data_IF_950976869284
#
_entry.id   IF_950976869284
#
_cell.length_a   1.000
_cell.length_b   1.000
_cell.length_c   1.000
_cell.angle_alpha   90.00
_cell.angle_beta   90.00
_cell.angle_gamma   90.00
#
_symmetry.space_group_name_H-M   'P 1'
#
loop_
_entity.id
_entity.type
_entity.pdbx_description
1 polymer ?
#
# COMPACT_ATOMS: atom_id res chain seq x y z
N UNK A 1 -5.94 -2.80 26.49
CA UNK A 1 -7.19 -3.07 25.73
C UNK A 1 -6.86 -3.27 24.15
N UNK A 2 -7.43 -4.74 23.83
CA UNK A 2 -6.97 -4.72 21.87
C UNK A 2 -8.32 -3.98 21.40
N UNK A 3 -7.40 -3.60 20.28
CA UNK A 3 -8.80 -2.98 19.61
C UNK A 3 -8.85 -4.21 18.49
N UNK A 4 -9.86 -3.85 18.13
CA UNK A 4 -10.52 -4.99 16.77
C UNK A 4 -10.46 -4.01 15.49
N UNK A 5 -9.40 -5.15 14.72
CA UNK A 5 -8.84 -3.99 13.34
C UNK A 5 -10.17 -4.03 12.66
N UNK A 6 -10.27 -3.29 11.66
CA UNK A 6 -11.41 -2.50 10.71
C UNK A 6 -11.15 -3.99 9.84
N UNK A 7 -12.67 -3.85 9.23
CA UNK A 7 -12.86 -4.64 8.24
C UNK A 7 -11.99 -4.71 6.96
N UNK A 8 -11.98 -3.17 6.56
CA UNK A 8 -11.27 -3.04 5.61
C UNK A 8 -9.60 -3.61 5.23
N UNK A 9 -9.05 -4.16 6.60
CA UNK A 9 -8.02 -5.30 6.88
C UNK A 9 -8.50 -6.69 6.61
N UNK A 10 -8.96 -6.92 6.12
CA UNK A 10 -9.44 -8.33 6.51
C UNK A 10 -8.61 -9.40 5.46
N UNK A 11 -8.33 -9.22 4.34
CA UNK A 11 -7.58 -9.17 3.28
C UNK A 11 -6.34 -9.36 3.40
N UNK A 12 -5.71 -8.46 4.33
CA UNK A 12 -4.42 -8.51 4.75
C UNK A 12 -4.45 -9.33 6.11
N UNK A 13 -5.14 -9.46 6.45
CA UNK A 13 -5.33 -10.54 7.99
C UNK A 13 -5.51 -12.27 7.55
N UNK A 14 -6.29 -12.22 6.44
CA UNK A 14 -6.47 -13.72 6.01
C UNK A 14 -4.71 -13.95 5.82
N UNK A 15 -3.94 -13.13 4.93
CA UNK A 15 -2.62 -13.52 4.45
C UNK A 15 -1.64 -13.63 5.73
N UNK A 16 -2.23 -12.93 6.78
CA UNK A 16 -1.22 -12.43 7.99
C UNK A 16 -1.63 -14.28 8.53
N UNK A 17 -2.88 -14.72 8.73
CA UNK A 17 -2.79 -15.87 9.73
C UNK A 17 -2.12 -17.44 9.38
N UNK A 18 -2.06 -17.20 7.47
CA UNK A 18 -1.58 -17.96 6.64
C UNK A 18 0.52 -18.35 7.41
N UNK A 19 0.72 -17.48 7.91
CA UNK A 19 2.13 -16.53 8.29
C UNK A 19 2.17 -17.61 9.64
N UNK A 20 1.17 -17.85 10.46
CA UNK A 20 1.51 -18.31 12.17
C UNK A 20 2.39 -16.86 12.85
N UNK A 21 3.40 -17.14 13.63
CA UNK A 21 3.83 -16.45 14.37
C UNK A 21 4.03 -14.82 13.85
N UNK A 22 4.65 -14.70 12.95
CA UNK A 22 4.95 -13.49 12.11
C UNK A 22 3.54 -12.70 12.32
N UNK A 23 2.73 -13.73 11.08
CA UNK A 23 1.40 -13.12 11.37
C UNK A 23 1.12 -12.24 12.43
N UNK A 24 1.16 -12.69 13.74
CA UNK A 24 0.64 -12.28 15.45
C UNK A 24 1.39 -10.86 15.26
N UNK A 25 2.85 -11.19 15.52
CA UNK A 25 3.44 -10.18 15.24
C UNK A 25 3.02 -8.63 14.72
N UNK A 26 2.70 -8.55 13.66
CA UNK A 26 2.42 -7.67 12.27
C UNK A 26 0.82 -7.45 13.28
N UNK A 27 -0.32 -8.48 13.15
CA UNK A 27 -1.63 -8.05 13.71
C UNK A 27 -1.60 -7.35 14.89
N UNK A 28 -0.59 -8.01 16.20
CA UNK A 28 -0.40 -6.79 17.48
C UNK A 28 0.31 -5.86 17.22
N UNK A 29 0.86 -5.53 15.81
CA UNK A 29 1.62 -4.16 15.47
C UNK A 29 0.18 -3.06 15.22
N UNK A 30 0.01 -3.88 14.16
CA UNK A 30 -1.49 -3.07 13.09
C UNK A 30 -2.31 -2.57 14.70
N UNK A 31 -3.27 -3.24 15.76
CA UNK A 31 -3.83 -3.40 16.91
C UNK A 31 -3.19 -2.16 17.80
N UNK A 32 -1.71 -2.01 17.68
CA UNK A 32 -1.39 -1.02 18.81
C UNK A 32 -0.90 0.31 17.91
N UNK A 33 -0.53 0.44 16.58
CA UNK A 33 -0.73 1.55 15.79
C UNK A 33 -2.04 2.42 15.59
N UNK A 34 -2.71 1.67 14.94
CA UNK A 34 -4.08 2.44 14.97
C UNK A 34 -4.75 2.67 16.33
N UNK A 35 -5.47 4.03 16.24
CA UNK A 35 -6.11 4.68 17.17
C UNK A 35 -7.34 4.16 17.17
N UNK A 36 -8.44 4.46 18.10
CA UNK A 36 -9.93 4.08 18.41
C UNK A 36 -10.69 5.20 17.74
N UNK A 37 -11.43 4.87 17.10
CA UNK A 37 -12.20 6.08 16.11
C UNK A 37 -11.32 6.36 14.81
N UNK A 38 -10.17 6.04 14.57
CA UNK A 38 -9.74 6.33 12.62
C UNK A 38 -10.31 5.39 12.16
N UNK A 39 -10.74 5.43 11.01
CA UNK A 39 -11.43 4.73 10.14
C UNK A 39 -10.07 5.02 9.04
N UNK A 40 -10.16 3.59 8.69
CA UNK A 40 -9.36 3.25 7.45
C UNK A 40 -9.82 3.43 6.41
N UNK A 41 -9.61 4.27 5.49
CA UNK A 41 -9.91 4.44 3.97
C UNK A 41 -9.08 3.62 3.04
N UNK A 42 -7.71 3.66 3.23
CA UNK A 42 -6.91 3.14 1.81
C UNK A 42 -6.09 1.87 2.81
N UNK A 43 -6.03 0.54 2.31
CA UNK A 43 -4.74 -0.54 2.61
C UNK A 43 -4.33 -1.02 1.50
N UNK A 44 -3.25 -0.61 1.45
CA UNK A 44 -1.81 -1.58 0.40
C UNK A 44 -1.22 -2.19 1.17
N UNK A 45 -0.95 -3.39 0.30
CA UNK A 45 0.16 -4.13 0.83
C UNK A 45 1.11 -5.41 0.08
N UNK A 46 2.55 -5.25 0.14
CA UNK A 46 3.17 -6.09 -0.57
C UNK A 46 3.94 -6.84 0.29
N UNK A 47 3.42 -8.53 0.23
CA UNK A 47 3.85 -9.65 0.51
C UNK A 47 4.89 -10.46 -0.34
N UNK A 48 6.44 -10.63 -0.26
CA UNK A 48 7.21 -11.20 -0.42
C UNK A 48 7.23 -12.53 0.49
N UNK A 49 6.82 -13.57 -0.43
CA UNK A 49 7.03 -14.67 -0.02
C UNK A 49 8.74 -15.28 0.04
N UNK A 50 9.50 -15.78 0.32
CA UNK A 50 10.95 -15.92 0.11
C UNK A 50 10.67 -17.54 -0.71
N UNK A 51 11.63 -17.60 -1.93
CA UNK A 51 11.91 -19.26 -1.87
C UNK A 51 12.80 -20.05 -1.00
N UNK A 52 12.01 -20.54 -0.07
CA UNK A 52 13.03 -21.87 0.71
C UNK A 52 12.81 -22.81 -0.43
N UNK A 53 13.88 -23.43 -0.73
CA UNK A 53 14.31 -24.73 -1.52
C UNK A 53 14.07 -26.17 -0.54
N UNK A 54 13.35 -25.66 0.47
CA UNK A 54 13.67 -26.55 1.27
C UNK A 54 12.38 -27.73 1.73
N UNK A 55 11.80 -28.72 1.43
CA UNK A 55 10.41 -29.01 1.62
C UNK A 55 9.84 -29.16 2.73
N UNK A 56 10.26 -28.77 3.94
CA UNK A 56 10.29 -28.82 5.28
C UNK A 56 9.25 -27.57 5.95
N UNK A 57 9.70 -26.47 5.61
CA UNK A 57 9.25 -25.40 5.58
C UNK A 57 8.05 -24.83 5.17
N UNK A 58 6.66 -24.70 5.59
CA UNK A 58 5.58 -23.98 4.85
C UNK A 58 5.24 -22.46 5.09
N UNK A 59 5.79 -22.40 3.29
CA UNK A 59 6.00 -21.03 3.10
C UNK A 59 6.70 -19.72 3.98
N UNK A 60 8.36 -19.75 3.50
CA UNK A 60 9.20 -18.76 4.59
C UNK A 60 8.29 -17.37 3.96
N UNK A 61 8.37 -16.24 5.21
CA UNK A 61 8.17 -14.63 5.09
C UNK A 61 9.33 -14.24 4.66
N UNK A 62 9.17 -13.70 3.34
CA UNK A 62 10.42 -12.80 2.95
C UNK A 62 10.22 -11.58 3.35
N UNK A 63 8.75 -10.85 3.16
CA UNK A 63 8.91 -9.55 3.60
C UNK A 63 7.46 -8.89 3.10
N UNK A 64 6.85 -7.79 4.15
CA UNK A 64 5.87 -7.48 4.15
C UNK A 64 6.18 -6.10 4.18
N UNK A 65 5.24 -5.09 3.31
CA UNK A 65 4.85 -3.77 3.73
C UNK A 65 3.88 -3.50 3.54
N UNK A 66 2.98 -2.67 4.48
CA UNK A 66 1.88 -2.10 4.50
C UNK A 66 1.70 -0.79 4.97
N UNK A 67 0.79 -0.10 3.93
CA UNK A 67 0.57 1.20 3.70
C UNK A 67 -0.41 1.44 3.88
N UNK A 68 -0.66 2.48 5.13
CA UNK A 68 -2.33 2.74 5.53
C UNK A 68 -2.85 4.45 5.30
N UNK A 69 -3.71 4.53 4.74
CA UNK A 69 -4.66 5.68 4.93
C UNK A 69 -5.37 5.58 5.86
N UNK A 70 -5.08 6.57 6.78
CA UNK A 70 -6.35 6.90 7.55
C UNK A 70 -7.39 8.45 7.32
N UNK A 71 -8.25 8.76 8.44
CA UNK A 71 -8.94 10.14 8.57
C UNK A 71 -8.11 10.90 8.93
N UNK A 72 -6.83 10.90 9.52
CA UNK A 72 -6.28 11.52 10.07
C UNK A 72 -4.70 11.64 9.80
N UNK A 73 -3.93 10.02 9.21
CA UNK A 73 -2.35 9.87 9.30
C UNK A 73 -2.46 9.02 8.32
N UNK A 74 -1.27 8.84 7.64
CA UNK A 74 -0.58 7.97 6.87
C UNK A 74 0.31 7.09 7.44
N UNK A 75 0.01 5.67 7.56
CA UNK A 75 0.90 4.85 8.22
C UNK A 75 1.43 4.00 7.34
N UNK A 76 2.98 3.58 7.57
CA UNK A 76 4.18 2.57 6.89
C UNK A 76 4.36 1.67 8.12
N UNK A 77 4.14 0.55 7.50
CA UNK A 77 4.18 -0.62 8.33
C UNK A 77 5.21 -1.65 7.59
N UNK A 78 6.68 -1.66 7.96
CA UNK A 78 7.62 -2.66 7.27
C UNK A 78 7.98 -3.83 8.11
N UNK A 79 8.21 -5.43 7.14
CA UNK A 79 8.34 -6.16 8.19
C UNK A 79 9.25 -6.93 7.21
N UNK A 80 10.59 -7.36 7.32
CA UNK A 80 11.63 -7.47 6.65
C UNK A 80 12.46 -8.66 7.58
N UNK A 81 12.85 -9.57 7.47
CA UNK A 81 13.91 -10.54 7.62
C UNK A 81 14.88 -9.89 8.64
N UNK A 82 15.61 -8.76 8.64
CA UNK A 82 16.69 -7.69 9.17
C UNK A 82 15.97 -6.82 10.08
N UNK A 83 14.80 -6.09 9.94
CA UNK A 83 14.53 -5.27 10.63
C UNK A 83 13.05 -4.95 10.78
N UNK A 84 12.41 -4.16 11.15
CA UNK A 84 11.35 -4.06 11.53
C UNK A 84 10.69 -2.56 11.78
N UNK A 85 9.86 -1.46 10.52
CA UNK A 85 9.36 -0.38 10.61
C UNK A 85 8.41 -0.07 11.00
N UNK A 86 7.95 1.27 11.07
CA UNK A 86 6.74 1.83 11.87
C UNK A 86 6.37 3.08 11.95
N UNK A 87 6.45 3.96 10.41
CA UNK A 87 6.18 5.67 10.24
C UNK A 87 4.92 5.57 10.54
N UNK A 88 5.05 6.62 10.61
CA UNK A 88 3.68 7.69 10.99
C UNK A 88 3.44 9.04 10.89
N UNK A 89 2.86 9.63 9.91
CA UNK A 89 2.34 11.34 9.27
C UNK A 89 1.23 11.66 9.30
N UNK A 90 1.24 12.51 10.25
CA UNK A 90 -0.13 13.19 10.04
C UNK A 90 -0.47 13.82 8.96
N UNK A 91 -1.79 13.50 8.75
CA UNK A 91 -2.25 14.14 7.11
C UNK A 91 -3.50 14.62 7.31
N UNK A 92 -3.93 15.55 6.33
CA UNK A 92 -5.05 16.63 6.70
C UNK A 92 -5.88 16.22 4.98
N UNK A 93 -5.45 16.06 4.14
CA UNK A 93 -5.91 15.99 2.77
C UNK A 93 -5.27 15.57 1.83
N UNK A 94 -5.37 14.78 0.70
CA UNK A 94 -4.68 14.43 -0.13
C UNK A 94 -4.99 15.78 -1.50
N UNK A 95 -4.01 16.41 -0.99
CA UNK A 95 -3.66 17.71 -2.49
C UNK A 95 -3.72 17.28 -3.63
N UNK A 96 -3.02 16.35 -3.76
CA UNK A 96 -2.55 15.75 -5.86
C UNK A 96 -2.41 14.43 -5.53
N UNK A 97 -2.85 13.92 -6.67
CA UNK A 97 -2.83 12.32 -7.02
C UNK A 97 -2.50 12.13 -8.46
N UNK A 98 -1.49 11.17 -8.93
CA UNK A 98 -0.55 10.98 -10.08
C UNK A 98 -0.65 9.46 -10.15
N UNK A 99 -0.77 8.59 -10.99
CA UNK A 99 -0.99 7.39 -11.44
C UNK A 99 -0.40 7.56 -12.92
N UNK A 100 0.93 7.13 -12.91
CA UNK A 100 1.78 7.26 -14.43
C UNK A 100 1.91 5.59 -14.70
N UNK A 101 1.48 5.47 -15.68
CA UNK A 101 1.37 3.90 -16.47
C UNK A 101 2.63 3.75 -17.88
N UNK A 102 3.18 2.72 -17.31
CA UNK A 102 4.83 2.40 -18.32
C UNK A 102 3.97 1.17 -19.10
N UNK A 103 4.72 1.10 -20.37
CA UNK A 103 4.50 0.29 -20.78
C UNK A 103 5.31 -0.27 -21.51
N UNK A 104 6.56 -0.07 -21.94
CA UNK A 104 8.13 -0.31 -21.78
C UNK A 104 8.89 0.01 -21.14
N UNK A 105 9.56 -1.15 -20.73
CA UNK A 105 11.09 -0.81 -19.82
C UNK A 105 12.03 -0.94 -20.89
N UNK A 106 12.48 0.93 -21.36
CA UNK A 106 13.47 0.84 -22.22
C UNK A 106 13.13 2.29 -22.07
N UNK A 107 14.83 3.10 -21.61
CA UNK A 107 15.36 4.55 -22.43
C UNK A 107 15.63 4.12 -23.88
N UNK A 108 15.61 5.22 -24.91
CA UNK A 108 16.12 4.37 -25.96
C UNK A 108 17.24 3.28 -26.36
N UNK A 109 16.86 2.35 -27.53
CA UNK A 109 18.16 1.60 -26.97
C UNK A 109 18.14 0.44 -26.81
N UNK A 110 17.00 0.13 -25.89
CA UNK A 110 17.10 -1.19 -25.51
C UNK A 110 15.84 -1.96 -25.35
N UNK A 111 15.99 -3.32 -26.46
CA UNK A 111 14.54 -3.98 -26.62
C UNK A 111 13.21 -3.17 -27.55
N UNK A 112 12.81 -4.17 -28.10
CA UNK A 112 11.10 -3.96 -28.82
C UNK A 112 10.60 -2.85 -27.59
N UNK A 113 10.20 -1.52 -28.23
CA UNK A 113 8.94 -0.77 -26.70
C UNK A 113 7.96 -1.59 -27.42
N UNK A 114 7.32 -2.46 -26.54
CA UNK A 114 6.04 -2.91 -26.81
C UNK A 114 4.94 -1.24 -26.45
N UNK A 115 4.43 -0.60 -27.97
CA UNK A 115 3.51 0.39 -27.73
C UNK A 115 2.04 -0.43 -26.66
N UNK A 116 1.57 1.07 -26.30
CA UNK A 116 1.03 0.56 -25.24
C UNK A 116 -0.37 -0.30 -26.01
N UNK A 117 -0.85 -0.27 -27.26
CA UNK A 117 -1.38 -0.80 -28.21
C UNK A 117 -1.38 -2.34 -27.97
N UNK A 118 -0.18 -2.55 -28.55
CA UNK A 118 0.26 -4.45 -28.73
C UNK A 118 0.43 -4.86 -27.00
N UNK A 119 0.47 -4.01 -25.63
CA UNK A 119 -0.04 -4.47 -24.51
C UNK A 119 -1.77 -4.58 -24.19
N UNK A 120 -2.37 -4.22 -25.50
CA UNK A 120 -3.99 -4.06 -24.87
C UNK A 120 -3.81 -2.92 -23.26
N UNK A 121 -3.35 -1.80 -23.63
CA UNK A 121 -3.42 -0.99 -22.65
C UNK A 121 -3.08 -1.70 -21.07
N UNK A 122 -1.96 -2.32 -21.45
CA UNK A 122 -2.03 -3.21 -19.56
C UNK A 122 -0.81 -2.72 -19.55
N UNK A 123 -0.47 -2.41 -18.39
CA UNK A 123 0.99 -2.01 -18.18
C UNK A 123 1.97 -2.92 -17.68
N UNK A 124 3.31 -2.47 -18.24
CA UNK A 124 4.71 -3.40 -17.37
C UNK A 124 4.36 -2.89 -15.42
N UNK A 125 4.58 -1.42 -15.62
CA UNK A 125 4.67 -0.79 -14.30
C UNK A 125 3.74 0.73 -13.86
N UNK A 126 3.42 0.89 -13.16
CA UNK A 126 2.40 2.15 -12.71
C UNK A 126 3.13 2.27 -11.27
N UNK A 127 3.28 4.01 -11.45
CA UNK A 127 3.86 4.78 -10.32
C UNK A 127 2.60 5.35 -9.98
N UNK A 128 2.30 5.47 -8.81
CA UNK A 128 1.26 5.99 -7.29
C UNK A 128 1.73 7.08 -6.94
N UNK A 129 1.63 7.96 -7.05
CA UNK A 129 2.15 9.46 -6.18
C UNK A 129 0.85 10.13 -5.48
N UNK A 130 0.58 10.05 -4.54
CA UNK A 130 0.39 10.94 -3.02
C UNK A 130 0.73 12.03 -2.75
N UNK A 131 0.34 13.44 -2.82
CA UNK A 131 0.91 14.07 -1.96
C UNK A 131 -0.20 14.80 -0.71
N UNK A 132 -0.07 15.04 0.08
CA UNK A 132 -0.64 14.87 1.49
C UNK A 132 -0.21 16.77 2.05
N UNK A 133 -1.52 17.30 2.11
CA UNK A 133 -1.72 18.67 3.19
C UNK A 133 -1.62 18.65 4.77
N UNK A 134 -1.25 19.19 5.32
CA UNK A 134 -2.07 19.64 6.91
C UNK A 134 -2.99 20.62 6.76
N UNK A 135 -3.51 20.85 7.72
CA UNK A 135 -4.79 21.59 7.90
C UNK A 135 -4.47 23.01 7.26
N UNK A 136 -3.64 23.53 6.76
CA UNK A 136 -3.02 24.66 6.76
C UNK A 136 -2.84 24.77 5.25
N UNK A 137 -3.28 23.59 4.67
CA UNK A 137 -2.56 23.66 3.39
C UNK A 137 -1.28 23.32 3.23
N UNK A 138 -0.29 23.08 4.27
CA UNK A 138 0.91 23.27 4.12
C UNK A 138 1.41 21.79 3.66
N UNK A 139 2.17 21.51 2.48
CA UNK A 139 2.75 20.03 1.79
C UNK A 139 3.62 19.44 2.96
N UNK A 140 2.78 17.95 3.49
CA UNK A 140 3.82 17.66 4.66
C UNK A 140 4.59 15.93 4.60
N UNK A 141 3.90 15.70 3.40
CA UNK A 141 4.09 14.22 3.02
C UNK A 141 4.20 14.14 1.46
N UNK A 142 4.47 13.38 0.56
CA UNK A 142 4.53 12.46 -0.42
C UNK A 142 4.83 10.97 -0.73
N UNK A 143 3.66 10.14 -0.51
CA UNK A 143 3.81 8.60 -1.07
C UNK A 143 3.68 8.74 -2.46
N UNK A 144 5.24 7.73 -3.09
CA UNK A 144 5.05 6.99 -4.25
C UNK A 144 5.14 5.50 -3.74
N UNK A 145 4.74 5.01 -4.98
CA UNK A 145 4.58 3.61 -4.63
C UNK A 145 4.53 3.14 -5.95
N UNK A 146 5.47 1.98 -6.59
CA UNK A 146 5.63 1.66 -7.78
C UNK A 146 5.02 0.19 -7.78
N UNK A 147 4.48 -0.31 -8.41
CA UNK A 147 4.06 -1.53 -9.07
C UNK A 147 4.32 -2.35 -10.23
N UNK A 148 4.85 -3.19 -10.10
CA UNK A 148 5.54 -4.16 -11.21
C UNK A 148 4.80 -5.32 -11.43
N UNK A 149 4.26 -6.04 -10.18
CA UNK A 149 3.43 -7.20 -10.26
C UNK A 149 2.05 -6.90 -10.75
N UNK A 150 1.46 -7.77 -11.72
CA UNK A 150 -0.24 -7.37 -11.59
C UNK A 150 -0.96 -8.15 -10.88
N UNK A 151 -0.73 -8.22 -9.75
CA UNK A 151 -1.82 -8.34 -9.39
C UNK A 151 -1.99 -7.00 -8.18
N UNK A 152 -0.43 -6.34 -7.76
CA UNK A 152 -0.28 -4.72 -7.26
C UNK A 152 -0.81 -3.66 -8.60
N UNK A 153 -0.68 -3.96 -9.55
CA UNK A 153 -1.36 -3.32 -10.57
C UNK A 153 -2.84 -3.34 -10.74
N UNK A 154 -3.22 -4.54 -10.88
CA UNK A 154 -5.18 -4.48 -10.44
C UNK A 154 -5.30 -4.04 -9.45
N UNK A 155 -4.85 -4.00 -8.01
CA UNK A 155 -5.45 -3.48 -6.50
C UNK A 155 -5.09 -1.83 -6.57
N UNK A 156 -4.40 -1.23 -6.99
CA UNK A 156 -3.81 0.18 -7.19
C UNK A 156 -4.83 0.94 -8.51
N UNK A 157 -5.23 -0.30 -9.98
CA UNK A 157 -6.67 0.62 -10.43
C UNK A 157 -7.54 0.47 -9.78
N UNK A 158 -7.65 -0.71 -9.05
CA UNK A 158 -9.40 -0.84 -8.39
C UNK A 158 -9.50 0.14 -7.53
N UNK A 159 -8.84 1.22 -6.86
CA UNK A 159 -8.41 1.58 -5.49
C UNK A 159 -8.88 3.06 -6.07
N UNK A 160 -8.26 3.00 -7.63
CA UNK A 160 -8.29 4.79 -8.48
C UNK A 160 -9.25 5.57 -8.06
N UNK A 161 -10.53 4.89 -8.30
CA UNK A 161 -11.89 5.56 -8.17
C UNK A 161 -11.78 6.26 -6.75
N UNK A 162 -11.91 5.31 -5.41
CA UNK A 162 -12.03 5.85 -4.57
C UNK A 162 -10.47 7.11 -3.65
N UNK A 163 -9.56 6.72 -4.72
CA UNK A 163 -8.36 7.98 -4.49
C UNK A 163 -8.64 9.05 -5.07
N UNK A 164 -8.99 9.10 -6.51
CA UNK A 164 -9.66 10.60 -6.94
C UNK A 164 -10.41 10.87 -5.95
N UNK A 165 -11.78 10.79 -5.38
CA UNK A 165 -12.31 10.82 -4.88
C UNK A 165 -12.51 11.56 -3.51
N UNK A 166 -11.02 11.23 -2.79
CA UNK A 166 -10.41 11.98 -1.84
C UNK A 166 -9.69 13.38 -1.83
N UNK A 167 -9.35 13.51 -3.54
CA UNK A 167 -8.63 14.81 -3.86
C UNK A 167 -9.25 15.87 -3.09
N UNK A 168 -8.30 17.23 -2.09
CA UNK A 168 -8.89 18.47 -2.17
C UNK A 168 -10.22 18.23 -1.19
N UNK A 169 -10.42 16.50 -0.64
CA UNK A 169 -11.58 16.81 0.86
C UNK A 169 -11.00 16.35 1.71
N UNK A 170 -11.26 16.83 2.80
CA UNK A 170 -10.74 16.56 4.33
C UNK A 170 -10.47 15.27 4.61
N UNK A 171 -9.70 14.32 5.05
CA UNK A 171 -9.77 12.95 5.24
C UNK A 171 -11.06 12.49 6.30
N UNK A 172 -10.89 13.14 6.90
CA UNK A 172 -12.24 13.24 8.33
C UNK A 172 -13.31 13.37 7.64
N UNK A 173 -14.02 14.22 6.68
CA UNK A 173 -15.09 13.67 5.93
C UNK A 173 -15.23 12.48 5.51
N UNK A 174 -14.55 11.76 5.03
CA UNK A 174 -14.94 10.94 4.97
C UNK A 174 -15.65 9.82 5.40
N UNK A 175 -16.83 9.52 5.20
CA UNK A 175 -17.63 8.37 5.64
C UNK A 175 -17.82 7.73 4.66
N UNK A 176 -16.63 6.26 4.71
CA UNK A 176 -16.32 5.15 4.90
C UNK A 176 -17.99 4.28 4.81
#
# INVERSE_FOLDING_TARGET
MSIELPDSLNEVLEKLNALGAIGKVVSGSLQRVLQPGEKVLLSFHQLQVSESTSEEQRSPFGSLDIKLLTTSRFLSLGFYPTYHHVDAKSVHKVSHLSMINRFATGYEGEGEAASAEERNYFPLELELVLRFEDEHGQEVFTWTQDATRTEDIKTLFQQLQMLSGLVGKPLAAFKG
#
